data_IF_859059512379
#
_entry.id   IF_859059512379
#
_cell.length_a   1.000
_cell.length_b   1.000
_cell.length_c   1.000
_cell.angle_alpha   90.00
_cell.angle_beta   90.00
_cell.angle_gamma   90.00
#
_symmetry.space_group_name_H-M   'P 1'
#
loop_
_entity.id
_entity.type
_entity.pdbx_description
1 polymer ?
#
# COMPACT_ATOMS: atom_id res chain seq x y z
N UNK A 1 40.39 -44.57 6.75
CA UNK A 1 40.95 -43.61 7.83
C UNK A 1 41.73 -42.36 7.11
N UNK A 2 40.88 -41.74 7.88
CA UNK A 2 41.46 -39.85 7.06
C UNK A 2 42.75 -39.60 8.27
N UNK A 3 43.92 -39.30 7.13
CA UNK A 3 44.82 -38.68 8.19
C UNK A 3 44.56 -37.11 8.22
N UNK A 4 44.37 -36.66 9.98
CA UNK A 4 44.46 -35.38 10.07
C UNK A 4 45.55 -35.04 9.99
N UNK A 5 45.81 -33.46 10.12
CA UNK A 5 46.88 -32.57 10.19
C UNK A 5 46.97 -31.48 10.83
N UNK A 6 47.96 -31.52 12.16
CA UNK A 6 48.28 -31.31 13.07
C UNK A 6 49.25 -29.89 12.64
N UNK A 7 48.20 -28.40 12.48
CA UNK A 7 49.62 -27.96 12.14
C UNK A 7 50.17 -27.01 13.65
N UNK A 8 51.13 -27.22 13.50
CA UNK A 8 52.59 -26.22 14.55
C UNK A 8 52.89 -24.79 14.40
N UNK A 9 52.39 -23.65 14.89
CA UNK A 9 53.10 -22.36 15.09
C UNK A 9 53.27 -22.24 16.25
N UNK A 10 54.77 -21.88 16.25
CA UNK A 10 55.52 -21.87 17.65
C UNK A 10 54.91 -20.51 18.24
N UNK A 11 54.54 -20.44 19.43
CA UNK A 11 53.33 -19.69 20.35
C UNK A 11 52.06 -19.02 19.98
N UNK A 12 51.51 -20.20 18.82
CA UNK A 12 50.05 -19.79 18.84
C UNK A 12 49.39 -21.76 19.42
N UNK A 13 48.22 -21.37 20.28
CA UNK A 13 47.20 -22.84 20.53
C UNK A 13 46.87 -23.33 19.49
N UNK A 14 47.13 -24.55 19.17
CA UNK A 14 47.39 -26.38 17.91
C UNK A 14 45.89 -26.18 17.65
N UNK A 15 45.52 -25.49 16.27
CA UNK A 15 44.18 -25.59 16.36
C UNK A 15 43.99 -26.84 15.07
N UNK A 16 42.70 -27.55 15.45
CA UNK A 16 42.35 -29.06 15.32
C UNK A 16 41.69 -28.48 13.28
N UNK A 17 42.10 -29.77 12.54
CA UNK A 17 41.81 -29.15 11.29
C UNK A 17 41.22 -30.75 10.70
N UNK A 18 39.83 -30.49 10.25
CA UNK A 18 39.32 -31.84 9.98
C UNK A 18 40.05 -32.09 8.64
N UNK A 19 40.05 -33.60 8.19
CA UNK A 19 41.10 -34.47 6.83
C UNK A 19 40.24 -33.66 5.65
N UNK A 20 40.90 -32.81 5.04
CA UNK A 20 40.51 -31.99 3.75
C UNK A 20 40.31 -30.59 4.20
N UNK A 21 40.17 -29.82 5.19
CA UNK A 21 40.14 -28.92 5.41
C UNK A 21 41.77 -27.98 5.61
N UNK A 22 42.61 -26.98 4.62
CA UNK A 22 43.80 -26.23 4.74
C UNK A 22 43.39 -25.26 6.03
N UNK A 23 44.61 -25.00 6.98
CA UNK A 23 44.52 -23.83 7.70
C UNK A 23 44.49 -22.23 7.11
N UNK A 24 43.52 -21.86 6.11
CA UNK A 24 43.05 -20.93 5.61
C UNK A 24 44.17 -19.79 6.85
N UNK A 25 45.07 -19.48 7.18
CA UNK A 25 45.50 -18.31 8.18
C UNK A 25 46.66 -17.69 7.51
N UNK A 26 46.49 -16.63 7.77
CA UNK A 26 47.63 -15.54 7.06
C UNK A 26 47.28 -14.16 7.29
N UNK A 27 47.88 -13.02 6.49
CA UNK A 27 47.58 -11.80 6.59
C UNK A 27 46.93 -11.47 5.26
N UNK A 28 46.28 -10.59 5.20
CA UNK A 28 44.64 -10.33 4.28
C UNK A 28 45.35 -10.51 2.74
N UNK A 29 46.71 -9.78 2.16
CA UNK A 29 46.93 -10.59 0.89
C UNK A 29 46.92 -11.95 0.48
N UNK A 30 47.63 -12.45 1.80
CA UNK A 30 47.63 -14.03 1.68
C UNK A 30 46.44 -14.50 1.30
N UNK A 31 45.79 -14.29 2.72
CA UNK A 31 43.92 -15.04 2.60
C UNK A 31 43.12 -14.59 0.89
N UNK A 32 43.78 -13.05 0.44
CA UNK A 32 42.89 -13.21 -0.99
C UNK A 32 43.26 -14.00 -2.16
N UNK A 33 44.64 -13.68 -1.97
CA UNK A 33 45.49 -14.90 -2.69
C UNK A 33 45.20 -16.16 -2.94
N UNK A 34 44.90 -17.01 -2.28
CA UNK A 34 44.34 -18.25 -1.89
C UNK A 34 43.02 -18.13 -2.77
N UNK A 35 42.40 -17.03 -2.31
CA UNK A 35 40.88 -17.31 -2.52
C UNK A 35 40.79 -16.60 -4.59
N UNK A 36 41.68 -15.87 -4.85
CA UNK A 36 42.03 -15.89 -6.36
C UNK A 36 42.80 -17.23 -7.11
N UNK A 37 43.13 -17.85 -6.40
CA UNK A 37 44.33 -18.92 -7.07
C UNK A 37 42.88 -20.27 -6.71
N UNK A 38 42.08 -20.18 -6.34
CA UNK A 38 40.84 -21.43 -5.88
C UNK A 38 39.92 -21.12 -6.88
N UNK A 39 40.00 -19.24 -7.20
CA UNK A 39 38.76 -19.28 -8.55
C UNK A 39 39.81 -19.88 -10.35
N UNK A 40 40.81 -19.39 -9.97
CA UNK A 40 41.20 -20.20 -11.02
C UNK A 40 41.63 -21.81 -11.32
N UNK A 41 41.45 -22.13 -10.27
CA UNK A 41 41.26 -23.93 -9.73
C UNK A 41 39.83 -24.25 -10.21
N UNK A 42 38.46 -23.47 -10.69
CA UNK A 42 37.59 -23.90 -10.56
C UNK A 42 37.25 -24.33 -9.15
N UNK A 43 37.72 -23.91 -8.42
CA UNK A 43 37.12 -24.53 -7.11
C UNK A 43 36.40 -23.18 -5.97
N UNK A 44 34.94 -22.60 -6.36
CA UNK A 44 34.46 -21.38 -6.00
C UNK A 44 34.20 -21.81 -4.44
N UNK A 45 33.81 -22.92 -4.15
CA UNK A 45 33.80 -23.10 -2.53
C UNK A 45 35.33 -22.69 -1.56
N UNK A 46 36.36 -23.23 -2.29
CA UNK A 46 37.70 -22.84 -1.52
C UNK A 46 37.88 -21.71 -1.46
N UNK A 47 37.37 -20.62 -2.69
CA UNK A 47 37.60 -19.39 -2.76
C UNK A 47 36.73 -18.38 -1.80
N UNK A 48 35.50 -18.40 -1.71
CA UNK A 48 34.46 -18.03 -0.47
C UNK A 48 34.72 -18.27 0.61
N UNK A 49 35.36 -19.57 1.26
CA UNK A 49 36.31 -19.70 2.33
C UNK A 49 37.06 -19.08 2.82
N UNK A 50 38.34 -18.75 1.75
CA UNK A 50 39.29 -17.69 2.03
C UNK A 50 39.11 -16.02 2.22
N UNK A 51 37.95 -15.46 1.33
CA UNK A 51 37.40 -14.50 1.75
C UNK A 51 36.78 -14.23 2.68
N UNK A 52 35.79 -15.15 3.31
CA UNK A 52 35.32 -15.22 4.66
C UNK A 52 36.42 -15.10 5.58
N UNK A 53 36.94 -15.83 5.39
CA UNK A 53 38.49 -16.21 6.41
C UNK A 53 38.93 -14.52 6.62
N UNK A 54 39.60 -13.95 5.19
CA UNK A 54 40.34 -12.76 5.45
C UNK A 54 38.68 -11.60 5.90
N UNK A 55 37.63 -11.77 5.80
CA UNK A 55 36.38 -10.50 6.09
C UNK A 55 36.51 -11.21 7.76
N UNK A 56 36.44 -12.13 8.01
CA UNK A 56 36.35 -12.16 10.23
C UNK A 56 37.80 -11.76 10.41
N UNK A 57 39.12 -12.09 10.06
CA UNK A 57 40.24 -12.12 10.83
C UNK A 57 40.75 -10.59 10.81
N UNK A 58 40.61 -9.86 9.27
CA UNK A 58 40.92 -9.05 8.85
C UNK A 58 40.19 -7.67 8.24
N UNK A 59 39.05 -7.55 9.02
CA UNK A 59 37.92 -6.72 8.85
C UNK A 59 38.26 -4.75 8.38
N UNK A 60 39.48 -4.84 8.65
CA UNK A 60 39.80 -3.20 8.24
C UNK A 60 40.58 -3.03 7.25
N UNK A 61 40.98 -4.53 6.72
CA UNK A 61 42.03 -3.84 5.42
C UNK A 61 41.32 -3.70 4.17
N UNK A 62 42.38 -2.73 3.71
CA UNK A 62 41.94 -2.61 2.32
C UNK A 62 41.23 -3.59 1.57
N UNK A 63 41.62 -4.54 1.47
CA UNK A 63 41.01 -5.94 0.93
C UNK A 63 39.83 -6.30 1.17
N UNK A 64 39.28 -6.23 2.13
CA UNK A 64 37.81 -6.62 2.83
C UNK A 64 37.04 -6.62 2.09
N UNK A 65 36.99 -5.29 1.22
CA UNK A 65 35.72 -5.19 0.86
C UNK A 65 35.46 -5.69 -0.60
N UNK A 66 37.24 -5.39 -1.40
CA UNK A 66 37.02 -6.46 -2.68
C UNK A 66 36.50 -8.28 -1.98
N UNK A 67 36.97 -8.95 -1.14
CA UNK A 67 36.96 -9.79 -0.33
C UNK A 67 35.55 -10.14 -0.70
N UNK A 68 34.69 -9.35 0.05
CA UNK A 68 33.58 -9.67 0.57
C UNK A 68 32.65 -9.06 -1.18
N UNK A 69 33.19 -8.31 -1.55
CA UNK A 69 32.49 -8.97 -3.26
C UNK A 69 32.86 -9.83 -3.69
N UNK A 70 33.75 -10.11 -4.08
CA UNK A 70 34.10 -11.42 -5.27
C UNK A 70 33.06 -12.72 -4.54
N UNK A 71 33.22 -12.84 -3.23
CA UNK A 71 32.86 -13.59 -2.00
C UNK A 71 31.38 -13.99 -2.93
N UNK A 72 30.50 -12.79 -2.26
CA UNK A 72 29.24 -12.44 -3.09
C UNK A 72 28.79 -12.90 -4.20
N UNK A 73 29.50 -12.28 -5.46
CA UNK A 73 29.76 -12.59 -6.65
C UNK A 73 29.34 -14.33 -7.15
N UNK A 74 30.59 -14.61 -6.49
CA UNK A 74 30.67 -16.44 -6.29
C UNK A 74 29.46 -17.22 -6.01
N UNK A 75 29.22 -16.62 -4.71
CA UNK A 75 27.79 -17.46 -4.06
C UNK A 75 26.65 -17.23 -4.70
N UNK A 76 26.27 -16.07 -5.89
CA UNK A 76 25.26 -16.05 -6.69
C UNK A 76 25.52 -17.04 -7.90
N UNK A 77 27.07 -16.92 -8.12
CA UNK A 77 27.03 -17.74 -9.93
C UNK A 77 27.22 -19.33 -9.17
N UNK A 78 27.06 -19.50 -7.95
CA UNK A 78 26.58 -20.76 -7.49
C UNK A 78 25.05 -21.37 -7.08
N UNK A 79 24.07 -20.20 -7.37
CA UNK A 79 22.95 -19.66 -7.59
C UNK A 79 22.38 -19.62 -5.46
N UNK A 80 23.46 -19.68 -4.80
CA UNK A 80 23.63 -19.26 -3.36
C UNK A 80 23.31 -17.49 -3.23
N UNK A 81 22.04 -17.43 -3.50
CA UNK A 81 21.61 -15.98 -3.59
C UNK A 81 21.40 -15.78 -2.07
N UNK A 82 20.74 -16.53 -1.02
CA UNK A 82 20.65 -15.83 0.21
C UNK A 82 22.04 -15.37 1.00
N UNK A 83 22.70 -16.70 1.07
CA UNK A 83 24.01 -16.41 1.20
C UNK A 83 24.87 -14.89 0.30
N UNK A 84 24.64 -14.85 -0.73
CA UNK A 84 24.97 -13.78 -1.52
C UNK A 84 24.36 -12.52 -1.19
N UNK A 85 23.19 -12.07 -1.09
CA UNK A 85 22.43 -10.97 -0.91
C UNK A 85 22.64 -10.72 0.92
N UNK A 86 23.43 -11.54 1.45
CA UNK A 86 23.44 -10.92 3.00
C UNK A 86 25.42 -10.72 2.73
N UNK A 87 25.58 -10.90 1.83
CA UNK A 87 27.26 -10.53 1.63
C UNK A 87 27.21 -9.54 1.31
N UNK A 88 26.91 -9.07 0.09
CA UNK A 88 26.18 -7.89 -0.24
C UNK A 88 25.74 -6.74 0.65
N UNK A 89 24.91 -7.30 1.80
CA UNK A 89 24.12 -6.05 2.60
C UNK A 89 25.15 -5.67 3.71
N UNK A 90 26.04 -6.69 4.21
CA UNK A 90 27.68 -6.63 4.58
C UNK A 90 28.31 -5.87 3.81
N UNK A 91 28.31 -6.47 2.90
CA UNK A 91 29.09 -4.82 2.13
C UNK A 91 28.59 -3.11 2.33
N UNK A 92 27.66 -3.64 1.92
CA UNK A 92 26.80 -1.83 2.20
C UNK A 92 26.49 -1.03 3.28
N UNK A 93 27.05 -2.40 4.40
CA UNK A 93 26.87 -1.96 6.03
C UNK A 93 27.80 -1.56 6.44
N UNK A 94 29.09 -2.40 6.28
CA UNK A 94 30.80 -2.51 6.88
C UNK A 94 31.60 -1.10 6.26
N UNK A 95 31.49 -1.37 4.85
CA UNK A 95 32.31 -0.56 3.99
C UNK A 95 31.23 0.16 2.89
N UNK A 96 30.44 1.47 3.46
CA UNK A 96 30.23 2.11 2.80
C UNK A 96 30.73 2.94 1.73
N UNK A 97 32.22 3.34 1.79
CA UNK A 97 32.92 3.84 1.01
C UNK A 97 33.47 3.16 0.13
N UNK A 98 33.10 1.61 -0.14
CA UNK A 98 33.83 0.89 -0.83
C UNK A 98 33.46 1.30 -2.24
N UNK A 99 34.25 1.34 -3.32
CA UNK A 99 33.92 1.26 -5.01
C UNK A 99 32.89 0.20 -5.32
N UNK A 100 32.61 -0.98 -4.49
CA UNK A 100 31.68 -1.44 -4.93
C UNK A 100 30.27 -1.50 -4.20
N UNK A 101 29.81 -0.23 -3.74
CA UNK A 101 28.65 -0.17 -2.95
C UNK A 101 27.17 -0.20 -3.79
N UNK A 102 27.71 0.25 -4.86
CA UNK A 102 26.39 0.60 -5.88
C UNK A 102 26.38 -0.77 -6.51
N UNK A 103 27.18 -1.23 -7.15
CA UNK A 103 27.22 -2.68 -7.55
C UNK A 103 26.74 -3.81 -6.38
N UNK A 104 26.57 -3.81 -5.29
CA UNK A 104 26.31 -4.38 -4.35
C UNK A 104 24.63 -4.19 -3.85
N UNK A 105 24.77 -2.77 -3.68
CA UNK A 105 23.20 -2.38 -3.91
C UNK A 105 22.43 -3.24 -5.52
N UNK A 106 23.11 -3.13 -6.09
CA UNK A 106 22.34 -3.35 -7.66
C UNK A 106 22.02 -4.80 -7.74
N UNK A 107 23.26 -5.67 -6.67
CA UNK A 107 23.22 -6.98 -7.06
C UNK A 107 22.06 -7.94 -5.91
N UNK A 108 21.89 -7.01 -4.77
CA UNK A 108 20.55 -7.10 -3.91
C UNK A 108 19.33 -7.04 -4.26
N UNK A 109 19.38 -5.71 -5.04
CA UNK A 109 18.15 -5.53 -5.90
C UNK A 109 17.81 -6.91 -6.56
N UNK A 110 18.52 -7.08 -7.64
CA UNK A 110 18.53 -8.14 -8.95
C UNK A 110 17.77 -9.68 -8.08
N UNK A 111 18.83 -10.23 -6.62
CA UNK A 111 18.46 -11.12 -6.12
C UNK A 111 17.04 -10.93 -5.69
N UNK A 112 16.53 -9.88 -5.24
CA UNK A 112 15.05 -9.53 -4.46
C UNK A 112 13.81 -9.40 -5.53
N UNK A 113 14.50 -9.55 -7.23
CA UNK A 113 13.45 -9.71 -8.22
C UNK A 113 13.61 -11.17 -8.35
N UNK A 114 14.54 -11.86 -8.04
CA UNK A 114 14.61 -13.40 -8.28
C UNK A 114 13.40 -14.12 -7.66
N UNK A 115 13.61 -13.54 -6.07
CA UNK A 115 12.91 -14.13 -4.93
C UNK A 115 10.93 -14.01 -5.27
N UNK A 116 11.24 -12.25 -5.37
CA UNK A 116 9.58 -12.09 -5.53
C UNK A 116 8.79 -12.61 -7.01
N UNK A 117 9.51 -13.14 -8.06
CA UNK A 117 9.39 -13.61 -9.50
C UNK A 117 9.09 -14.95 -8.92
N UNK A 118 9.56 -15.83 -8.12
CA UNK A 118 9.38 -16.66 -7.52
C UNK A 118 9.53 -18.40 -8.51
N UNK A 119 8.65 -18.03 -9.78
CA UNK A 119 8.78 -19.33 -10.81
C UNK A 119 9.77 -20.01 -11.04
N UNK A 120 11.15 -19.64 -10.94
CA UNK A 120 11.98 -20.29 -11.53
C UNK A 120 12.68 -20.94 -9.76
N UNK A 121 12.10 -20.50 -8.61
CA UNK A 121 13.14 -20.77 -7.31
C UNK A 121 12.01 -22.09 -6.92
N UNK A 122 10.40 -22.79 -7.43
CA UNK A 122 9.79 -23.39 -7.20
C UNK A 122 10.32 -24.80 -8.00
N UNK A 123 11.07 -24.60 -8.97
CA UNK A 123 12.14 -25.90 -8.97
C UNK A 123 13.02 -26.24 -8.26
N UNK A 124 13.06 -25.25 -7.50
CA UNK A 124 14.82 -25.32 -6.51
C UNK A 124 13.88 -26.40 -5.11
N UNK A 125 12.91 -26.52 -4.78
CA UNK A 125 11.93 -26.72 -3.93
C UNK A 125 12.04 -25.56 -2.63
N UNK A 126 11.96 -24.54 -2.82
CA UNK A 126 11.59 -23.39 -1.94
C UNK A 126 10.39 -23.45 -1.98
N UNK A 127 9.65 -23.14 -1.07
CA UNK A 127 8.01 -22.45 -0.97
C UNK A 127 8.02 -20.86 -1.45
N UNK A 128 6.90 -21.33 -1.89
CA UNK A 128 6.48 -19.33 -2.75
C UNK A 128 6.48 -18.62 -1.51
N UNK A 129 5.64 -18.87 -0.50
CA UNK A 129 5.62 -17.68 0.40
C UNK A 129 6.80 -17.43 1.54
N UNK A 130 7.74 -18.63 1.95
CA UNK A 130 9.45 -17.92 2.31
C UNK A 130 9.98 -17.38 0.91
N UNK A 131 9.52 -17.40 -0.15
CA UNK A 131 10.29 -16.94 -1.68
C UNK A 131 10.03 -14.93 -1.47
N UNK A 132 8.40 -14.90 -1.25
CA UNK A 132 8.19 -13.45 -1.04
C UNK A 132 8.87 -12.90 0.46
N UNK A 133 8.82 -13.38 1.07
CA UNK A 133 9.73 -12.78 2.48
C UNK A 133 11.17 -12.44 2.52
N UNK A 134 11.66 -13.15 1.77
CA UNK A 134 13.07 -13.13 1.56
C UNK A 134 12.95 -12.08 0.44
N UNK A 135 12.43 -11.73 -0.45
CA UNK A 135 12.12 -10.79 -1.13
C UNK A 135 11.76 -9.63 -0.86
N UNK A 136 11.11 -9.66 0.48
CA UNK A 136 10.87 -8.55 1.20
C UNK A 136 12.17 -8.01 2.12
N UNK A 137 12.88 -8.41 2.42
CA UNK A 137 13.83 -9.01 3.48
C UNK A 137 14.91 -7.79 2.39
N UNK A 138 15.24 -8.63 1.71
CA UNK A 138 16.12 -7.82 0.65
C UNK A 138 16.35 -6.48 0.18
N UNK A 139 15.04 -6.17 -0.31
CA UNK A 139 14.13 -4.79 -0.75
C UNK A 139 14.39 -4.14 0.51
N UNK A 140 13.78 -4.25 1.59
CA UNK A 140 13.63 -3.89 2.80
C UNK A 140 15.53 -3.37 3.11
N UNK A 141 16.28 -4.13 2.71
CA UNK A 141 17.73 -3.75 3.31
C UNK A 141 18.07 -2.73 2.51
N UNK A 142 17.74 -3.17 0.96
CA UNK A 142 17.98 -1.74 -0.23
C UNK A 142 17.71 -0.60 -0.01
N UNK A 143 16.50 -0.26 0.21
CA UNK A 143 15.74 0.63 1.17
C UNK A 143 16.19 1.93 2.41
N UNK A 144 16.74 0.93 3.37
CA UNK A 144 17.63 1.06 4.25
C UNK A 144 19.37 1.59 4.31
N UNK A 145 19.53 1.00 3.11
CA UNK A 145 21.12 1.11 3.16
C UNK A 145 21.44 2.31 2.05
N UNK A 146 20.39 2.56 1.19
CA UNK A 146 20.48 3.72 0.24
C UNK A 146 19.42 4.24 0.39
N UNK A 147 19.10 5.07 0.76
CA UNK A 147 17.63 6.08 0.91
C UNK A 147 17.39 6.55 -0.53
N UNK A 148 18.48 6.81 -1.21
CA UNK A 148 17.81 8.21 -2.18
C UNK A 148 19.05 7.13 -3.48
N UNK A 149 19.37 5.75 -3.60
CA UNK A 149 20.01 5.06 -4.48
C UNK A 149 19.21 5.00 -5.31
N UNK A 150 18.87 4.71 -6.99
CA UNK A 150 18.64 4.61 -8.17
C UNK A 150 17.66 3.34 -7.80
N UNK A 151 17.51 2.46 -6.77
CA UNK A 151 16.62 1.00 -6.92
C UNK A 151 15.69 1.28 -5.53
N UNK A 152 16.05 2.19 -5.07
CA UNK A 152 15.43 2.41 -3.84
C UNK A 152 13.88 2.59 -3.88
N UNK A 153 13.51 3.64 -4.90
CA UNK A 153 11.61 3.73 -5.04
C UNK A 153 11.03 2.42 -5.54
N UNK A 154 12.23 1.57 -6.48
CA UNK A 154 11.89 0.87 -6.91
C UNK A 154 11.41 -0.69 -6.04
N UNK A 155 12.61 -0.93 -4.90
CA UNK A 155 12.61 -1.63 -4.11
C UNK A 155 11.43 -1.53 -2.85
N UNK A 156 11.25 -0.27 -2.79
CA UNK A 156 9.93 0.03 -1.85
C UNK A 156 8.86 -0.51 -2.37
N UNK A 157 8.65 -0.42 -3.69
CA UNK A 157 7.39 -0.58 -4.50
C UNK A 157 7.16 -2.19 -4.46
N UNK A 158 8.70 -2.86 -4.71
CA UNK A 158 8.82 -4.27 -4.77
C UNK A 158 8.22 -4.76 -3.61
N UNK A 159 8.54 -4.72 -2.17
CA UNK A 159 7.73 -4.80 -0.87
C UNK A 159 6.51 -4.77 -1.20
N UNK A 160 5.69 -4.13 -1.50
CA UNK A 160 4.08 -3.60 -1.85
C UNK A 160 3.59 -5.06 -2.66
N UNK A 161 4.32 -5.79 -3.64
CA UNK A 161 4.52 -6.13 -4.69
C UNK A 161 4.01 -7.84 -3.84
N UNK A 162 5.13 -7.92 -3.55
CA UNK A 162 5.50 -8.81 -2.61
C UNK A 162 4.29 -9.10 -1.52
N UNK A 163 4.12 -8.27 -0.56
CA UNK A 163 3.06 -7.92 0.34
C UNK A 163 1.67 -8.77 0.02
N UNK A 164 1.44 -8.06 -1.71
CA UNK A 164 0.08 -8.18 -2.13
C UNK A 164 -0.21 -9.64 -2.51
N UNK A 165 1.18 -10.16 -3.26
CA UNK A 165 1.55 -11.94 -3.26
C UNK A 165 1.23 -12.51 -2.80
N UNK A 166 1.01 -11.98 -1.31
CA UNK A 166 0.78 -13.08 -0.09
C UNK A 166 -0.13 -12.77 0.41
N UNK A 167 -1.12 -12.11 -0.20
CA UNK A 167 -2.61 -11.43 0.10
C UNK A 167 -2.41 -10.85 1.81
N UNK A 168 -1.34 -10.06 2.15
CA UNK A 168 -1.04 -9.22 3.16
C UNK A 168 -1.94 -7.49 2.63
N UNK A 169 -2.73 -7.47 2.67
CA UNK A 169 -3.24 -6.07 2.04
C UNK A 169 -2.47 -5.07 2.84
N UNK A 170 -3.23 -5.22 3.78
CA UNK A 170 -2.35 -3.75 4.86
C UNK A 170 -0.92 -3.52 4.91
N UNK A 171 -0.04 -4.48 5.14
CA UNK A 171 1.32 -4.62 4.65
C UNK A 171 1.71 -3.72 3.27
N UNK A 172 0.94 -4.50 2.28
CA UNK A 172 0.59 -4.37 0.73
C UNK A 172 0.78 -2.42 0.71
N UNK A 173 -0.59 -1.85 1.01
CA UNK A 173 -1.21 -0.89 1.04
C UNK A 173 -0.17 -0.22 2.28
N UNK A 174 0.13 -0.31 3.21
CA UNK A 174 1.59 0.58 3.91
C UNK A 174 2.82 0.77 3.15
N UNK A 175 3.49 -0.53 1.95
CA UNK A 175 4.51 -0.17 1.38
C UNK A 175 4.35 0.60 0.44
N UNK A 176 3.19 0.69 -0.53
CA UNK A 176 2.81 1.35 -1.95
C UNK A 176 2.79 2.58 -0.98
N UNK A 177 2.10 3.41 -0.10
CA UNK A 177 1.76 4.65 0.63
C UNK A 177 3.56 4.82 0.81
N UNK A 178 4.12 4.37 1.91
CA UNK A 178 5.73 4.78 1.52
C UNK A 178 6.32 5.08 0.15
N UNK A 179 5.76 4.62 -0.79
CA UNK A 179 6.47 5.08 -2.35
C UNK A 179 5.78 6.67 -2.79
N UNK A 180 4.36 6.56 -2.48
CA UNK A 180 3.58 7.83 -2.47
C UNK A 180 4.57 8.95 -1.61
N UNK A 181 4.49 8.62 -0.34
CA UNK A 181 4.90 9.79 0.41
C UNK A 181 5.83 10.14 0.21
N UNK A 182 7.29 8.94 0.04
CA UNK A 182 8.80 9.59 -0.07
C UNK A 182 9.43 9.44 -1.43
N UNK A 183 8.83 9.14 -2.39
CA UNK A 183 9.08 9.22 -3.88
C UNK A 183 8.52 9.71 -4.69
N UNK A 184 7.73 10.59 -4.22
CA UNK A 184 6.45 11.33 -5.00
C UNK A 184 7.06 11.55 -7.03
N UNK A 185 8.17 11.95 -7.20
CA UNK A 185 8.45 12.55 -8.03
C UNK A 185 9.02 11.00 -8.77
N UNK A 186 9.29 10.11 -8.35
CA UNK A 186 9.67 8.82 -9.33
C UNK A 186 8.37 8.33 -10.06
N UNK A 187 8.88 7.49 -11.20
CA UNK A 187 7.56 7.27 -11.77
C UNK A 187 7.02 5.90 -11.36
N UNK A 188 8.02 5.29 -10.43
CA UNK A 188 6.56 4.04 -9.61
C UNK A 188 5.49 4.29 -9.03
N UNK A 189 5.74 5.63 -8.44
CA UNK A 189 4.49 6.64 -7.42
C UNK A 189 3.55 6.61 -8.00
N UNK A 190 3.54 6.64 -9.35
CA UNK A 190 1.82 6.37 -10.28
C UNK A 190 1.40 5.37 -9.80
N UNK A 191 2.30 4.01 -10.61
CA UNK A 191 2.11 2.89 -10.26
C UNK A 191 1.63 2.40 -8.82
N UNK A 192 2.39 3.04 -7.88
CA UNK A 192 1.93 2.40 -6.18
C UNK A 192 0.49 3.09 -6.13
N UNK A 193 0.15 4.16 -6.68
CA UNK A 193 -1.19 5.06 -6.05
C UNK A 193 -2.06 4.40 -6.97
N UNK A 194 -1.89 3.56 -8.14
CA UNK A 194 -2.79 2.84 -9.05
C UNK A 194 -2.87 1.86 -7.96
N UNK A 195 -2.27 0.76 -7.56
CA UNK A 195 -2.22 -0.09 -6.57
C UNK A 195 -2.68 -0.38 -5.17
N UNK A 196 -3.14 1.21 -4.68
CA UNK A 196 -3.19 1.58 -3.80
C UNK A 196 -5.25 1.38 -3.56
N UNK A 197 -5.56 2.02 -4.59
CA UNK A 197 -6.68 1.92 -5.49
C UNK A 197 -6.97 0.35 -5.68
N UNK A 198 -6.48 -0.40 -6.20
CA UNK A 198 -6.82 -1.60 -6.75
C UNK A 198 -6.95 -2.98 -5.62
N UNK A 199 -5.87 -2.97 -5.06
CA UNK A 199 -6.20 -3.24 -3.74
C UNK A 199 -7.59 -3.59 -2.91
N UNK A 200 -7.95 -2.19 -2.02
CA UNK A 200 -9.12 -2.09 -2.02
C UNK A 200 -10.54 -2.40 -2.96
N UNK A 201 -10.01 -2.10 -4.43
CA UNK A 201 -11.40 -2.48 -5.32
C UNK A 201 -11.20 -3.87 -5.09
N UNK A 202 -9.94 -4.88 -5.45
CA UNK A 202 -10.39 -6.53 -5.17
C UNK A 202 -10.76 -6.64 -3.71
N UNK A 203 -10.85 -6.15 -2.82
CA UNK A 203 -11.55 -6.69 -1.27
C UNK A 203 -12.84 -6.18 -2.04
N UNK A 204 -13.12 -4.92 -2.23
CA UNK A 204 -14.65 -4.54 -2.55
C UNK A 204 -15.11 -5.79 -3.40
N UNK A 205 -14.61 -6.05 -4.32
CA UNK A 205 -15.33 -7.61 -5.12
C UNK A 205 -15.21 -8.99 -4.10
N UNK A 206 -14.37 -9.40 -4.05
CA UNK A 206 -14.44 -10.53 -3.16
C UNK A 206 -15.26 -10.35 -1.63
N UNK A 207 -15.92 -9.59 -1.19
CA UNK A 207 -16.32 -8.87 0.03
C UNK A 207 -17.65 -9.16 -0.16
N UNK A 208 -18.61 -9.67 0.32
CA UNK A 208 -20.15 -9.41 0.03
C UNK A 208 -20.63 -8.83 1.17
N UNK A 209 -19.80 -7.82 2.09
CA UNK A 209 -20.61 -6.77 2.39
C UNK A 209 -19.55 -5.72 2.59
N UNK A 210 -18.31 -5.54 2.74
CA UNK A 210 -17.59 -4.45 2.33
C UNK A 210 -17.67 -3.27 1.93
N UNK A 211 -18.88 -2.00 2.35
CA UNK A 211 -19.13 -0.88 2.25
C UNK A 211 -17.73 0.24 2.26
N UNK A 212 -17.22 -0.10 3.51
CA UNK A 212 -16.03 0.58 3.77
C UNK A 212 -14.56 0.20 2.47
N UNK A 213 -14.64 -0.83 1.96
CA UNK A 213 -13.09 -1.39 0.91
C UNK A 213 -13.95 -0.30 -0.47
N UNK A 214 -15.39 -0.60 -0.57
CA UNK A 214 -16.24 0.27 -2.02
C UNK A 214 -15.52 1.86 -1.81
N UNK A 215 -16.18 2.51 -0.28
CA UNK A 215 -15.54 3.70 -0.83
C UNK A 215 -14.33 3.88 -0.54
N UNK A 216 -13.31 3.18 -0.13
CA UNK A 216 -11.66 3.29 -0.28
C UNK A 216 -11.21 3.06 -1.66
N UNK A 217 -11.65 2.10 -2.12
CA UNK A 217 -11.19 1.85 -3.20
C UNK A 217 -11.88 3.19 -4.22
N UNK A 218 -13.00 4.15 -4.06
CA UNK A 218 -13.59 4.86 -5.00
C UNK A 218 -12.57 5.99 -4.92
N UNK A 219 -12.46 6.13 -3.80
CA UNK A 219 -11.41 7.69 -2.88
C UNK A 219 -10.42 7.42 -4.02
N UNK A 220 -9.61 6.35 -3.66
CA UNK A 220 -8.42 6.24 -4.15
C UNK A 220 -8.25 5.94 -5.69
N UNK A 221 -9.07 6.10 -6.33
CA UNK A 221 -9.02 5.64 -8.13
C UNK A 221 -9.61 7.23 -8.30
N UNK A 222 -10.19 7.91 -7.31
CA UNK A 222 -10.62 9.50 -7.28
C UNK A 222 -9.40 10.41 -7.51
N UNK A 223 -8.37 10.21 -6.05
CA UNK A 223 -7.36 10.86 -5.89
C UNK A 223 -6.42 10.41 -6.97
N UNK A 224 -6.25 9.20 -7.35
CA UNK A 224 -5.79 8.92 -8.44
C UNK A 224 -5.85 9.27 -9.99
N UNK A 225 -6.77 9.79 -10.38
CA UNK A 225 -7.13 10.24 -11.30
C UNK A 225 -7.21 12.06 -11.34
N UNK A 226 -7.29 12.36 -9.64
CA UNK A 226 -7.48 13.46 -10.16
C UNK A 226 -5.51 14.06 -9.67
N UNK A 227 -4.58 13.21 -9.37
CA UNK A 227 -3.38 13.80 -9.75
C UNK A 227 -2.52 13.13 -11.09
N UNK A 228 -3.44 12.14 -10.93
CA UNK A 228 -2.48 11.47 -12.50
C UNK A 228 -3.22 11.31 -13.86
N UNK A 229 -4.01 12.23 -13.94
CA UNK A 229 -5.56 12.22 -15.08
C UNK A 229 -5.02 11.83 -16.44
N UNK A 230 -3.36 12.41 -17.14
CA UNK A 230 -3.25 11.33 -18.21
C UNK A 230 -2.38 10.56 -17.76
N UNK A 231 -1.87 9.43 -16.92
CA UNK A 231 -1.43 8.00 -16.52
C UNK A 231 -1.71 7.21 -18.06
N UNK A 232 -0.81 6.38 -18.28
CA UNK A 232 -1.31 5.28 -19.15
C UNK A 232 -2.36 3.71 -18.61
N UNK A 233 -2.62 4.42 -16.71
CA UNK A 233 -3.47 3.89 -15.80
C UNK A 233 -4.45 4.15 -15.92
N UNK A 234 -4.98 5.67 -16.50
CA UNK A 234 -5.83 6.38 -16.15
C UNK A 234 -7.54 6.34 -16.47
N UNK A 235 -7.34 5.16 -17.91
CA UNK A 235 -8.36 4.63 -18.37
C UNK A 235 -8.98 3.14 -17.80
N UNK A 236 -7.79 2.60 -17.01
CA UNK A 236 -8.37 1.32 -16.06
C UNK A 236 -8.72 1.72 -15.00
N UNK A 237 -8.28 2.76 -14.00
CA UNK A 237 -9.08 3.29 -13.13
C UNK A 237 -10.32 4.05 -13.59
N UNK A 238 -10.40 4.74 -14.36
CA UNK A 238 -12.32 4.66 -14.51
C UNK A 238 -13.15 3.89 -14.48
N UNK A 239 -12.42 2.80 -15.50
CA UNK A 239 -13.03 1.29 -15.38
C UNK A 239 -13.73 0.85 -14.29
N UNK A 240 -12.30 1.00 -13.53
CA UNK A 240 -12.81 -0.03 -11.91
C UNK A 240 -13.73 0.99 -10.91
N UNK A 241 -13.72 2.31 -11.18
CA UNK A 241 -15.08 3.27 -10.60
C UNK A 241 -16.24 2.98 -11.86
N UNK A 242 -16.24 2.71 -12.50
CA UNK A 242 -17.48 2.35 -13.32
C UNK A 242 -18.18 0.99 -12.57
N UNK A 243 -17.15 -0.26 -12.67
CA UNK A 243 -17.55 -1.36 -12.44
C UNK A 243 -17.83 -1.08 -10.57
N UNK A 244 -17.37 -0.12 -9.49
CA UNK A 244 -18.01 -0.05 -8.60
C UNK A 244 -19.31 0.58 -8.15
N UNK A 245 -19.22 1.94 -9.23
CA UNK A 245 -20.41 2.70 -8.95
C UNK A 245 -21.78 1.57 -9.33
N UNK A 246 -21.67 0.74 -10.93
CA UNK A 246 -22.49 0.16 -11.18
C UNK A 246 -22.84 -1.06 -10.12
N UNK A 247 -22.01 -1.67 -9.30
CA UNK A 247 -22.20 -2.88 -7.92
C UNK A 247 -23.36 -1.89 -6.75
N UNK A 248 -22.70 -0.77 -6.86
CA UNK A 248 -23.60 0.00 -5.67
C UNK A 248 -24.73 0.74 -6.32
N UNK A 249 -25.19 0.79 -6.97
CA UNK A 249 -26.10 1.18 -8.03
C UNK A 249 -27.14 0.04 -8.15
N UNK A 250 -26.52 -1.05 -8.84
CA UNK A 250 -27.75 -2.94 -8.72
C UNK A 250 -27.84 -2.82 -7.20
N UNK A 251 -27.25 -2.98 -6.27
CA UNK A 251 -27.96 -2.29 -4.64
C UNK A 251 -28.98 -1.70 -4.43
N UNK A 252 -28.06 -0.53 -4.71
CA UNK A 252 -29.51 0.51 -4.26
C UNK A 252 -30.84 0.06 -5.22
N UNK A 253 -30.61 -0.24 -6.24
CA UNK A 253 -32.19 -0.64 -7.14
C UNK A 253 -32.79 -1.84 -6.58
N UNK A 254 -31.95 -2.52 -6.16
CA UNK A 254 -32.75 -3.97 -5.68
C UNK A 254 -32.95 -3.72 -4.26
N UNK A 255 -33.16 -2.83 -3.31
CA UNK A 255 -32.93 -2.03 -2.22
C UNK A 255 -34.45 -1.46 -2.14
N UNK A 256 -34.52 -0.41 -3.09
CA UNK A 256 -35.84 0.51 -3.80
C UNK A 256 -36.55 -0.62 -4.43
N UNK A 257 -36.49 -1.92 -4.73
CA UNK A 257 -37.32 -2.60 -5.41
C UNK A 257 -38.05 -3.62 -4.13
N UNK A 258 -37.32 -3.33 -3.35
CA UNK A 258 -37.79 -4.63 -1.90
C UNK A 258 -38.62 -3.57 -1.31
N UNK A 259 -38.44 -2.18 -1.01
CA UNK A 259 -39.40 -1.27 -0.13
C UNK A 259 -40.82 -1.14 -1.08
N UNK A 260 -40.77 -0.95 -2.03
CA UNK A 260 -41.59 -1.03 -3.21
C UNK A 260 -42.60 -1.74 -3.16
N UNK A 261 -42.53 -3.23 -3.23
CA UNK A 261 -42.76 -4.77 -3.21
C UNK A 261 -43.74 -4.43 -1.98
N UNK A 262 -42.88 -4.09 -0.57
CA UNK A 262 -43.28 -3.73 0.71
C UNK A 262 -44.49 -2.95 0.86
N UNK A 263 -44.81 -1.90 0.51
CA UNK A 263 -45.77 -0.62 -0.06
C UNK A 263 -45.21 0.80 0.60
N UNK A 264 -43.82 0.22 0.97
CA UNK A 264 -43.26 1.19 1.36
C UNK A 264 -42.47 2.32 0.43
N UNK A 265 -43.63 3.44 0.20
CA UNK A 265 -43.29 3.90 -0.59
C UNK A 265 -42.49 4.89 -0.65
N UNK A 266 -42.39 5.70 0.40
CA UNK A 266 -41.55 7.35 0.66
C UNK A 266 -39.98 6.60 0.49
N UNK A 267 -39.58 5.15 1.77
CA UNK A 267 -38.45 4.29 1.48
C UNK A 267 -38.33 4.07 0.17
N UNK A 268 -39.07 3.32 -0.85
CA UNK A 268 -38.50 3.60 -2.00
C UNK A 268 -38.23 4.62 -3.13
N UNK A 269 -39.13 5.30 -3.23
CA UNK A 269 -38.61 6.96 -3.68
C UNK A 269 -37.21 7.58 -3.11
N UNK A 270 -36.62 7.43 -2.00
CA UNK A 270 -35.37 7.34 -1.78
C UNK A 270 -34.48 6.89 -2.03
N UNK A 271 -34.42 5.37 -2.61
CA UNK A 271 -33.19 4.34 -2.77
C UNK A 271 -33.74 4.49 -4.14
N UNK A 272 -34.96 4.81 -5.15
CA UNK A 272 -34.67 4.93 -6.51
C UNK A 272 -33.95 6.54 -6.40
N UNK A 273 -33.94 7.53 -6.23
CA UNK A 273 -33.27 8.90 -6.05
C UNK A 273 -31.96 8.69 -6.09
N UNK A 274 -31.29 7.45 -5.83
CA UNK A 274 -30.13 7.15 -4.91
C UNK A 274 -29.31 6.55 -6.09
N UNK A 275 -30.15 5.60 -6.99
CA UNK A 275 -30.08 5.12 -8.43
C UNK A 275 -29.82 6.18 -9.22
N UNK A 276 -30.69 7.35 -9.22
CA UNK A 276 -30.53 8.18 -10.32
C UNK A 276 -29.32 9.11 -10.24
N UNK A 277 -29.26 9.36 -9.19
CA UNK A 277 -27.73 10.56 -8.66
C UNK A 277 -26.75 9.88 -8.92
N UNK A 278 -26.76 8.54 -8.57
CA UNK A 278 -25.51 7.44 -8.96
C UNK A 278 -24.91 7.47 -9.97
N UNK A 279 -25.74 7.01 -10.94
CA UNK A 279 -25.65 6.52 -12.55
C UNK A 279 -26.85 7.03 -13.82
N UNK A 280 -26.95 8.53 -13.46
CA UNK A 280 -27.86 9.26 -14.49
C UNK A 280 -27.84 8.76 -16.05
N UNK A 281 -28.75 8.50 -16.68
CA UNK A 281 -28.95 7.79 -17.65
C UNK A 281 -29.12 6.15 -18.17
N UNK A 282 -28.58 5.74 -16.67
CA UNK A 282 -28.48 4.08 -16.74
C UNK A 282 -29.62 3.22 -16.78
N UNK A 283 -29.98 1.86 -17.31
CA UNK A 283 -31.33 1.13 -17.00
C UNK A 283 -32.36 1.29 -16.24
N UNK A 284 -31.32 1.21 -15.15
CA UNK A 284 -31.60 1.42 -13.80
C UNK A 284 -32.08 2.48 -13.36
N UNK A 285 -31.39 3.68 -13.73
CA UNK A 285 -31.68 5.21 -13.08
C UNK A 285 -33.09 5.41 -14.15
N UNK A 286 -32.82 4.72 -15.51
CA UNK A 286 -34.38 5.22 -16.46
C UNK A 286 -35.69 4.53 -15.77
N UNK A 287 -35.48 3.40 -14.90
CA UNK A 287 -36.57 2.47 -14.92
C UNK A 287 -36.84 3.27 -13.01
N UNK A 288 -36.28 3.53 -11.97
CA UNK A 288 -36.35 4.28 -11.18
C UNK A 288 -37.49 5.57 -11.19
N UNK A 289 -36.39 6.31 -11.90
CA UNK A 289 -37.45 7.39 -12.70
C UNK A 289 -38.98 7.24 -13.05
N UNK A 290 -39.07 6.31 -14.18
CA UNK A 290 -40.33 5.89 -14.74
C UNK A 290 -41.48 5.53 -13.24
N UNK A 291 -40.44 4.77 -12.47
CA UNK A 291 -41.12 3.86 -11.12
C UNK A 291 -41.39 5.05 -10.18
N UNK A 292 -40.98 5.98 -9.52
CA UNK A 292 -40.90 7.13 -8.89
C UNK A 292 -42.23 8.21 -9.88
N UNK A 293 -42.54 8.41 -10.96
CA UNK A 293 -43.54 9.04 -11.57
C UNK A 293 -44.75 8.33 -11.63
N UNK A 294 -44.78 6.46 -11.68
CA UNK A 294 -46.20 6.24 -11.44
C UNK A 294 -46.18 6.55 -9.91
N UNK A 295 -45.69 5.93 -8.85
CA UNK A 295 -45.96 6.47 -7.61
C UNK A 295 -46.64 7.81 -7.15
N UNK A 296 -45.54 9.10 -7.43
CA UNK A 296 -46.24 10.15 -7.44
C UNK A 296 -47.62 10.47 -8.44
N UNK A 297 -48.07 9.63 -9.03
CA UNK A 297 -49.16 10.09 -9.80
C UNK A 297 -50.14 9.14 -9.33
N UNK A 298 -50.14 8.52 -8.69
CA UNK A 298 -51.00 7.67 -7.46
C UNK A 298 -51.02 8.30 -6.18
N UNK A 299 -50.16 8.56 -5.37
CA UNK A 299 -50.21 8.97 -4.13
C UNK A 299 -49.94 10.02 -3.76
N UNK A 300 -49.54 11.26 -5.00
CA UNK A 300 -49.16 13.03 -4.83
C UNK A 300 -47.97 12.73 -4.30
N UNK A 301 -47.09 13.94 -4.56
CA UNK A 301 -45.97 14.04 -3.88
C UNK A 301 -45.67 14.48 -2.84
N UNK A 302 -46.35 15.12 -2.26
CA UNK A 302 -46.49 15.56 -0.75
C UNK A 302 -46.38 13.97 0.58
N UNK A 303 -47.34 13.20 -0.44
CA UNK A 303 -47.19 11.58 0.07
C UNK A 303 -45.95 10.77 0.57
N UNK A 304 -45.04 11.30 -0.45
CA UNK A 304 -43.44 10.78 -1.26
C UNK A 304 -42.73 11.39 -0.76
N UNK A 305 -42.81 12.41 -0.30
CA UNK A 305 -41.47 13.70 1.03
C UNK A 305 -40.94 12.63 1.54
N UNK A 306 -39.92 12.96 1.92
CA UNK A 306 -39.15 12.29 3.38
C UNK A 306 -40.19 13.00 4.54
N UNK A 307 -40.51 12.69 5.37
CA UNK A 307 -40.82 13.10 6.91
C UNK A 307 -39.51 14.35 7.50
N UNK A 308 -39.86 15.61 6.95
CA UNK A 308 -38.73 16.40 8.06
C UNK A 308 -39.37 16.14 9.38
N UNK A 309 -38.26 15.91 10.37
CA UNK A 309 -38.28 15.58 11.72
C UNK A 309 -39.00 16.98 12.16
N UNK A 310 -40.06 16.91 12.78
CA UNK A 310 -40.79 17.95 13.75
C UNK A 310 -40.09 18.43 14.81
N UNK A 311 -38.83 19.42 14.98
CA UNK A 311 -38.19 19.49 16.23
C UNK A 311 -38.71 21.22 16.11
N UNK A 312 -39.32 21.90 15.54
CA UNK A 312 -39.77 23.55 15.41
C UNK A 312 -41.30 24.01 15.85
N UNK A 313 -42.02 22.94 16.04
CA UNK A 313 -43.93 23.09 15.73
C UNK A 313 -44.15 22.38 17.22
N UNK A 314 -44.26 22.54 18.19
CA UNK A 314 -44.66 21.79 19.56
C UNK A 314 -43.82 23.02 20.59
N UNK A 315 -44.38 24.23 20.66
CA UNK A 315 -44.37 25.23 21.93
C UNK A 315 -45.42 25.99 22.13
N UNK A 316 -46.56 25.61 22.14
CA UNK A 316 -47.70 26.16 22.78
C UNK A 316 -49.00 24.96 22.65
N UNK A 317 -48.82 24.38 23.61
CA UNK A 317 -50.57 23.90 24.35
C UNK A 317 -50.22 22.46 25.21
N UNK A 318 -49.59 22.56 26.50
CA UNK A 318 -50.33 22.39 27.51
C UNK A 318 -51.16 20.71 27.97
N UNK A 319 -50.28 20.12 28.64
CA UNK A 319 -49.67 20.24 30.18
C UNK A 319 -51.33 18.72 30.89
N UNK A 320 -51.46 18.20 31.27
CA UNK A 320 -52.81 16.99 31.89
C UNK A 320 -52.42 16.07 30.86
N UNK A 321 -52.90 14.69 31.38
CA UNK A 321 -52.22 14.23 32.87
C UNK A 321 -52.56 12.66 32.62
N UNK A 322 -52.23 11.81 33.61
CA UNK A 322 -51.89 10.80 33.75
C UNK A 322 -52.96 9.30 33.21
N UNK A 323 -52.20 8.68 33.20
CA UNK A 323 -53.35 6.99 33.59
C UNK A 323 -52.66 5.47 32.56
N UNK A 324 -52.27 4.60 33.20
CA UNK A 324 -52.71 3.11 33.47
C UNK A 324 -53.06 2.33 31.98
N UNK A 325 -51.93 1.41 31.80
CA UNK A 325 -52.87 -0.59 31.97
C UNK A 325 -53.07 -0.69 30.37
N UNK A 326 -52.67 -1.87 29.83
CA UNK A 326 -53.11 -2.97 29.56
C UNK A 326 -53.76 -2.87 28.10
N UNK A 327 -52.96 -4.56 27.62
CA UNK A 327 -52.92 -5.33 26.68
C UNK A 327 -54.26 -5.77 25.71
N UNK A 328 -54.25 -5.87 24.34
CA UNK A 328 -55.54 -6.55 23.82
C UNK A 328 -54.31 -6.88 22.64
N UNK A 329 -55.05 -8.19 22.30
CA UNK A 329 -54.75 -8.91 21.11
C UNK A 329 -55.80 -8.82 20.28
N UNK A 330 -55.24 -8.43 18.90
CA UNK A 330 -56.03 -7.95 18.20
C UNK A 330 -55.50 -7.93 16.41
N UNK A 331 -55.90 -8.76 15.92
CA UNK A 331 -55.83 -9.44 14.53
C UNK A 331 -55.62 -7.86 13.52
N UNK A 332 -54.55 -7.11 13.14
CA UNK A 332 -54.47 -6.80 12.03
C UNK A 332 -54.98 -6.54 10.78
N UNK A 333 -55.90 -6.21 10.04
CA UNK A 333 -56.09 -6.06 8.73
C UNK A 333 -55.90 -4.93 8.47
N UNK A 334 -54.87 -4.73 7.38
CA UNK A 334 -54.19 -3.95 6.80
C UNK A 334 -54.91 -2.72 6.50
N UNK A 335 -54.19 -1.57 7.34
CA UNK A 335 -54.57 -0.43 7.47
C UNK A 335 -53.83 0.76 6.73
N UNK A 336 -53.80 1.57 5.65
CA UNK A 336 -53.52 3.06 5.31
C UNK A 336 -51.58 2.44 4.77
N UNK A 337 -51.47 3.17 3.97
CA UNK A 337 -49.99 2.66 3.54
C UNK A 337 -49.22 3.04 4.42
N UNK A 338 -48.37 2.36 5.36
CA UNK A 338 -47.64 2.63 6.35
C UNK A 338 -46.77 3.97 5.84
N UNK A 339 -46.70 4.84 5.69
CA UNK A 339 -45.74 5.60 5.54
C UNK A 339 -45.52 6.66 7.04
N UNK A 340 -45.83 5.76 8.26
CA UNK A 340 -45.41 6.11 9.52
C UNK A 340 -44.37 5.45 10.16
N UNK A 341 -44.30 4.31 9.62
CA UNK A 341 -43.00 3.21 9.86
C UNK A 341 -41.82 4.28 10.48
N UNK A 342 -41.38 4.63 11.39
CA UNK A 342 -39.53 5.10 11.95
C UNK A 342 -38.64 4.49 11.13
N UNK A 343 -38.20 5.13 9.93
CA UNK A 343 -36.59 5.03 9.50
C UNK A 343 -35.84 4.16 10.43
N UNK A 344 -35.46 2.51 10.34
CA UNK A 344 -35.05 1.56 11.10
C UNK A 344 -33.58 2.71 11.98
N UNK A 345 -33.34 2.60 13.41
CA UNK A 345 -32.26 3.45 13.63
C UNK A 345 -31.02 3.05 13.39
N UNK A 346 -30.05 4.00 13.73
CA UNK A 346 -28.86 3.78 12.77
C UNK A 346 -27.79 2.38 13.41
N UNK A 347 -28.38 1.71 14.37
CA UNK A 347 -28.03 0.36 14.89
C UNK A 347 -29.13 -0.34 15.45
N UNK A 348 -29.07 -2.05 14.84
CA UNK A 348 -29.70 -2.71 15.27
C UNK A 348 -30.77 -3.59 14.30
N UNK A 349 -30.18 -4.10 12.83
CA UNK A 349 -30.55 -4.67 12.04
C UNK A 349 -29.73 -5.30 10.94
N UNK A 350 -29.07 -6.61 11.15
CA UNK A 350 -28.03 -7.49 10.61
C UNK A 350 -28.49 -7.57 8.70
N UNK A 351 -29.30 -6.89 8.39
CA UNK A 351 -29.55 -7.50 7.23
C UNK A 351 -29.77 -6.63 6.17
N UNK A 352 -29.44 -5.58 6.32
CA UNK A 352 -29.46 -4.22 5.03
C UNK A 352 -28.80 -2.59 5.52
N UNK A 353 -27.72 -2.16 4.94
CA UNK A 353 -26.97 -0.75 5.29
C UNK A 353 -28.33 0.11 5.27
N UNK A 354 -28.58 1.32 5.79
CA UNK A 354 -29.82 2.20 5.64
C UNK A 354 -29.14 3.05 4.61
N UNK A 355 -30.07 4.44 3.98
CA UNK A 355 -29.23 5.03 2.88
C UNK A 355 -28.34 6.03 3.26
N UNK A 356 -27.61 6.20 2.55
CA UNK A 356 -26.04 7.21 2.80
C UNK A 356 -26.24 9.01 3.29
N UNK A 357 -27.66 9.18 2.63
CA UNK A 357 -28.31 10.09 3.03
C UNK A 357 -28.97 10.25 4.58
N UNK A 358 -28.93 10.06 5.39
CA UNK A 358 -28.88 9.92 6.36
C UNK A 358 -27.99 10.14 7.68
N UNK A 359 -26.83 9.75 6.79
CA UNK A 359 -25.65 10.01 7.86
C UNK A 359 -25.08 11.30 7.58
N UNK A 360 -24.81 12.18 8.91
CA UNK A 360 -24.44 13.73 8.77
C UNK A 360 -22.96 13.82 7.89
N UNK A 361 -22.94 14.33 7.18
CA UNK A 361 -21.94 15.43 6.40
C UNK A 361 -21.01 15.27 6.86
N UNK A 362 -19.69 14.50 7.84
CA UNK A 362 -18.52 14.44 8.46
C UNK A 362 -17.54 15.09 7.60
N UNK A 363 -17.75 16.33 6.77
CA UNK A 363 -16.62 17.41 6.32
C UNK A 363 -16.73 18.29 7.68
N UNK A 364 -16.12 17.85 8.59
CA UNK A 364 -15.28 18.41 9.43
C UNK A 364 -14.09 19.26 8.87
N UNK A 365 -14.45 20.57 8.03
CA UNK A 365 -12.91 21.32 7.75
C UNK A 365 -12.64 21.68 9.41
N UNK A 366 -11.12 21.29 9.60
CA UNK A 366 -10.32 21.79 10.51
C UNK A 366 -10.23 23.52 10.43
N UNK A 367 -10.99 23.34 11.52
CA UNK A 367 -11.18 25.00 11.99
C UNK A 367 -9.80 25.72 12.03
N UNK A 368 -9.41 26.93 11.41
CA UNK A 368 -7.90 27.23 11.46
C UNK A 368 -7.45 28.15 12.73
N UNK A 369 -6.40 26.81 13.46
CA UNK A 369 -6.20 27.17 15.11
C UNK A 369 -5.28 28.54 14.70
N UNK A 370 -5.50 29.04 15.70
CA UNK A 370 -5.30 30.54 15.85
C UNK A 370 -3.41 30.07 16.51
N UNK A 371 -2.60 30.72 16.34
CA UNK A 371 -1.39 30.70 17.11
C UNK A 371 -1.22 31.57 18.62
N UNK A 372 -0.95 30.36 19.85
CA UNK A 372 -1.10 30.92 21.13
C UNK A 372 0.41 31.75 21.02
N UNK A 373 0.29 32.86 22.00
CA UNK A 373 1.50 33.56 22.38
C UNK A 373 2.65 33.37 22.91
N UNK A 374 3.85 33.82 22.69
CA UNK A 374 5.02 33.80 23.55
C UNK A 374 6.22 32.82 23.53
N UNK A 375 7.36 33.08 23.08
CA UNK A 375 8.39 32.70 23.36
C UNK A 375 10.07 33.21 22.97
N UNK A 376 10.72 34.21 22.97
CA UNK A 376 11.44 35.26 22.38
C UNK A 376 12.43 34.14 22.34
N UNK A 377 13.56 34.32 21.29
CA UNK A 377 14.65 34.86 21.08
C UNK A 377 15.14 35.12 19.74
N UNK A 378 15.76 36.20 18.87
CA UNK A 378 16.98 37.11 18.92
C UNK A 378 17.62 36.29 17.50
N UNK A 379 17.82 36.74 16.67
CA UNK A 379 18.67 37.25 15.39
C UNK A 379 18.20 37.91 14.74
N UNK A 380 18.85 38.63 14.47
CA UNK A 380 18.95 39.99 13.45
C UNK A 380 18.75 39.53 12.55
N UNK A 381 17.45 40.72 11.04
CA UNK A 381 18.07 41.39 9.83
C UNK A 381 19.17 42.15 9.36
N UNK A 382 19.68 42.22 8.43
CA UNK A 382 18.90 43.70 7.81
C UNK A 382 18.99 43.19 6.46
N UNK A 383 17.83 43.41 5.59
CA UNK A 383 18.02 44.23 4.23
C UNK A 383 17.71 45.51 4.23
N UNK A 384 17.43 46.68 2.94
CA UNK A 384 17.01 46.30 1.44
C UNK A 384 18.00 47.11 0.98
N UNK A 385 17.91 47.04 -0.83
CA UNK A 385 17.96 47.99 -1.29
C UNK A 385 18.58 46.99 -2.95
N UNK A 386 18.04 47.07 -4.20
CA UNK A 386 17.00 48.02 -4.71
C UNK A 386 16.59 47.75 -5.87
N UNK A 387 15.76 48.02 -6.44
CA UNK A 387 15.11 47.99 -7.90
C UNK A 387 16.21 48.42 -9.20
N UNK A 388 16.28 47.45 -10.24
CA UNK A 388 16.04 48.04 -11.37
C UNK A 388 16.02 47.03 -12.74
N UNK A 389 14.88 46.52 -12.65
CA UNK A 389 14.88 45.84 -14.68
C UNK A 389 14.54 47.34 -15.38
N UNK A 390 15.35 47.99 -16.72
CA UNK A 390 14.39 47.12 -18.11
C UNK A 390 15.83 46.67 -19.26
N UNK A 391 15.53 46.11 -19.91
CA UNK A 391 15.58 45.74 -21.35
C UNK A 391 16.82 45.79 -22.14
N UNK A 392 16.81 44.66 -22.96
CA UNK A 392 17.31 44.59 -24.76
C UNK A 392 18.57 44.46 -24.54
N UNK A 393 19.16 43.76 -25.94
CA UNK A 393 20.05 43.75 -26.75
C UNK A 393 20.54 42.14 -27.20
N UNK A 394 20.12 41.45 -27.99
CA UNK A 394 20.56 40.83 -29.25
C UNK A 394 22.33 40.11 -29.05
N UNK A 395 21.91 38.94 -30.17
CA UNK A 395 23.02 38.42 -30.51
C UNK A 395 24.03 37.31 -30.14
N UNK A 396 24.01 36.36 -30.35
CA UNK A 396 25.10 35.54 -31.26
C UNK A 396 25.78 35.96 -32.40
N UNK A 397 26.82 35.48 -32.10
CA UNK A 397 27.12 34.16 -33.19
C UNK A 397 28.45 33.22 -32.84
N UNK A 398 28.52 32.33 -33.06
CA UNK A 398 29.35 31.09 -32.94
C UNK A 398 30.72 31.67 -33.91
N UNK A 399 32.06 30.66 -34.14
CA UNK A 399 31.81 29.49 -34.41
C UNK A 399 32.17 28.29 -32.83
#
# INVERSE_FOLDING_TARGET
>A
PGTASVVFKANKKTQYVAPGEEELSGDAAHLYQIGQTAEKEGNPKRAIRAYKSLIKHHPKDSLAPSALYRGAQLQEQLHDYTPAADSFRELVEKYPTSPYFEDAIEAQFRIGELYLNGKKLKVLGIPLASSLDRAVTIFANVVRTAPYGKYTARAQFDIGLAREKQGANDAALQAYQAVVDKFPNEPVAVDAQYQIGYIWFTAAQTGTKDAAAATNAKTAFQDFLFHYPKSEKSAQARANLDILEHKQTANSYKVAKFYDKQKYYRAAVIYYNEVIRQQPGSQESNQAKKRIDQLRAKFGDAALQPALPVAQQVSKKKSEAHGGQSAGTGSAKPGAPNNEAPLPPSETDSSLPPPASLAPDTTTVPAPQLPLPGGSSSGASPAPGGSTSPDDESALPEP
#
